data_IF_703410469789
#
_entry.id   IF_703410469789
#
_cell.length_a   1.000
_cell.length_b   1.000
_cell.length_c   1.000
_cell.angle_alpha   90.00
_cell.angle_beta   90.00
_cell.angle_gamma   90.00
#
_symmetry.space_group_name_H-M   'P 1'
#
loop_
_entity.id
_entity.type
_entity.pdbx_description
1 polymer ?
#
# COMPACT_ATOMS: atom_id res chain seq x y z
N UNK A 1 29.55 1.25 5.95
CA UNK A 1 28.64 -0.13 6.46
C UNK A 1 26.92 -0.27 5.15
N UNK A 2 26.70 -1.18 4.79
CA UNK A 2 25.59 -0.73 4.30
C UNK A 2 24.48 -1.07 4.94
N UNK A 3 23.53 0.46 4.99
CA UNK A 3 22.63 0.19 5.87
C UNK A 3 21.19 -0.71 5.64
N UNK A 4 21.14 -1.60 6.81
CA UNK A 4 20.11 -2.54 7.06
C UNK A 4 18.47 -1.86 6.42
N UNK A 5 18.42 -2.74 5.10
CA UNK A 5 16.99 -2.56 4.65
C UNK A 5 15.98 -2.36 5.49
N UNK A 6 15.06 -1.91 5.51
CA UNK A 6 13.56 -1.70 6.15
C UNK A 6 12.95 -2.46 5.79
N UNK A 7 12.36 -2.74 4.88
CA UNK A 7 12.15 -4.17 3.73
C UNK A 7 13.22 -4.82 3.60
N UNK A 8 13.15 -6.43 3.24
CA UNK A 8 13.42 -7.63 2.49
C UNK A 8 12.39 -8.41 2.15
N UNK A 9 12.57 -8.85 0.93
CA UNK A 9 12.22 -10.23 0.36
C UNK A 9 12.83 -10.70 -0.29
N UNK A 10 13.35 -12.24 -0.11
CA UNK A 10 13.82 -12.60 -1.01
C UNK A 10 13.20 -14.38 -1.25
N UNK A 11 13.26 -14.74 -2.69
CA UNK A 11 12.50 -15.58 -3.20
C UNK A 11 11.14 -15.65 -2.77
N UNK A 12 10.13 -14.75 -2.51
CA UNK A 12 8.92 -15.07 -2.26
C UNK A 12 8.11 -15.71 -3.07
N UNK A 13 7.12 -16.58 -3.04
CA UNK A 13 6.27 -17.27 -3.76
C UNK A 13 5.27 -17.35 -2.99
N UNK A 14 4.08 -17.74 -3.56
CA UNK A 14 2.76 -17.93 -3.30
C UNK A 14 1.69 -18.35 -3.86
N UNK A 15 1.20 -19.32 -3.81
CA UNK A 15 -0.46 -20.36 -4.62
C UNK A 15 -1.60 -19.96 -3.99
N UNK A 16 -2.25 -19.83 -4.51
CA UNK A 16 -3.85 -20.19 -4.48
C UNK A 16 -4.61 -21.24 -4.93
N UNK A 17 -4.50 -22.45 -4.53
CA UNK A 17 -4.63 -24.04 -5.15
C UNK A 17 -3.71 -23.96 -6.12
N UNK A 18 -3.66 -24.03 -7.87
CA UNK A 18 -3.27 -24.55 -8.56
C UNK A 18 -2.57 -23.00 -9.49
N UNK A 19 -2.78 -21.80 -8.74
CA UNK A 19 -2.82 -20.63 -9.70
C UNK A 19 -1.42 -20.34 -8.83
N UNK A 20 -0.11 -19.91 -9.45
CA UNK A 20 0.94 -19.60 -8.96
C UNK A 20 1.20 -18.05 -8.82
N UNK A 21 0.76 -17.47 -7.72
CA UNK A 21 0.55 -15.66 -7.63
C UNK A 21 1.74 -14.95 -7.85
N UNK A 22 2.18 -15.54 -6.91
CA UNK A 22 4.16 -15.24 -6.44
C UNK A 22 5.02 -16.24 -7.04
N UNK A 23 5.85 -15.77 -7.98
CA UNK A 23 6.96 -16.92 -8.41
C UNK A 23 8.12 -16.98 -7.84
N UNK A 24 8.72 -16.14 -6.50
CA UNK A 24 10.01 -15.68 -5.82
C UNK A 24 10.14 -14.28 -6.43
N UNK A 25 9.79 -13.36 -5.01
CA UNK A 25 9.78 -12.01 -5.46
C UNK A 25 10.97 -11.65 -4.62
N UNK A 26 11.55 -11.01 -5.22
CA UNK A 26 12.75 -10.77 -4.91
C UNK A 26 12.88 -8.96 -4.57
N UNK A 27 13.63 -8.19 -3.58
CA UNK A 27 12.61 -7.35 -3.53
C UNK A 27 13.77 -6.29 -1.75
N UNK A 28 14.14 -5.29 -1.99
CA UNK A 28 14.56 -4.56 -1.00
C UNK A 28 14.10 -2.93 -0.81
N UNK A 29 13.58 -2.21 0.63
CA UNK A 29 13.28 -0.76 0.65
C UNK A 29 13.86 -0.73 1.57
N UNK A 30 14.41 0.31 1.88
CA UNK A 30 15.40 1.33 2.57
C UNK A 30 14.15 2.01 3.59
N UNK A 31 14.83 2.67 4.82
CA UNK A 31 14.35 3.21 5.62
C UNK A 31 13.89 4.64 4.99
N UNK A 32 12.57 4.19 5.16
CA UNK A 32 11.82 6.04 4.55
C UNK A 32 11.73 6.10 3.43
N UNK A 33 12.06 4.99 2.59
CA UNK A 33 11.94 5.18 0.89
C UNK A 33 10.62 4.97 1.04
N UNK A 34 10.47 5.90 -0.74
CA UNK A 34 8.91 5.41 -1.09
C UNK A 34 9.09 4.29 -2.14
N UNK A 35 8.20 3.43 -2.20
CA UNK A 35 8.06 2.46 -2.57
C UNK A 35 6.78 2.89 -3.60
N UNK A 36 6.97 2.53 -5.11
CA UNK A 36 5.09 2.34 -5.75
C UNK A 36 5.68 1.13 -6.50
N UNK A 37 4.69 -0.11 -6.24
CA UNK A 37 4.27 -1.25 -6.91
C UNK A 37 3.80 -0.83 -8.06
N UNK A 38 3.81 -1.21 -9.45
CA UNK A 38 3.23 -1.17 -10.45
C UNK A 38 2.75 -2.56 -10.97
N UNK A 39 2.04 -2.49 -11.73
CA UNK A 39 1.68 -3.94 -13.20
C UNK A 39 0.35 -3.97 -13.53
N UNK A 40 0.17 -4.79 -14.24
CA UNK A 40 -1.53 -5.05 -14.80
C UNK A 40 -2.29 -5.67 -13.73
N UNK A 41 -3.47 -5.53 -13.60
CA UNK A 41 -4.61 -6.25 -12.90
C UNK A 41 -4.54 -7.79 -12.42
N UNK A 42 -4.78 -8.08 -11.17
CA UNK A 42 -4.29 -9.68 -10.97
C UNK A 42 -3.25 -10.17 -11.26
N UNK A 43 -1.90 -9.44 -11.55
CA UNK A 43 -0.55 -9.90 -11.36
C UNK A 43 -0.02 -9.91 -9.97
N UNK A 44 -0.39 -10.23 -9.14
CA UNK A 44 -0.18 -10.39 -7.53
C UNK A 44 -0.01 -9.27 -6.77
N UNK A 45 0.20 -8.06 -6.94
CA UNK A 45 0.30 -6.88 -6.60
C UNK A 45 -0.38 -6.46 -4.57
N UNK A 46 -1.25 -6.74 -4.82
CA UNK A 46 -2.48 -7.02 -3.10
C UNK A 46 -1.86 -8.29 -2.56
N UNK A 47 -1.52 -9.22 -3.29
CA UNK A 47 -0.78 -10.39 -2.47
C UNK A 47 0.46 -9.84 -1.67
N UNK A 48 1.14 -9.30 -2.49
CA UNK A 48 2.50 -9.41 -1.98
C UNK A 48 2.41 -8.38 -0.89
N UNK A 49 1.36 -7.03 -0.99
CA UNK A 49 1.37 -6.25 -0.29
C UNK A 49 0.52 -6.79 0.95
N UNK A 50 -0.18 -7.94 1.38
CA UNK A 50 -0.69 -8.62 2.17
C UNK A 50 0.27 -9.47 2.74
N UNK A 51 1.39 -9.92 1.96
CA UNK A 51 2.58 -10.89 2.73
C UNK A 51 3.22 -9.74 3.34
N UNK A 52 3.27 -8.99 3.21
CA UNK A 52 4.43 -7.59 3.97
C UNK A 52 4.13 -7.36 5.00
N UNK A 53 2.70 -7.75 6.10
CA UNK A 53 1.92 -7.02 6.72
C UNK A 53 1.81 -8.23 8.10
N UNK A 54 1.75 -9.67 7.12
CA UNK A 54 1.71 -10.84 8.01
C UNK A 54 0.05 -11.08 7.58
N UNK A 55 -1.40 -10.46 6.83
CA UNK A 55 -2.30 -11.14 6.49
C UNK A 55 -2.18 -12.54 5.63
N UNK A 56 -1.34 -12.72 4.88
CA UNK A 56 -0.87 -13.93 3.85
C UNK A 56 0.26 -14.64 4.62
N UNK A 57 0.60 -15.93 4.36
CA UNK A 57 1.72 -16.49 4.81
C UNK A 57 2.13 -16.67 3.66
N UNK A 58 3.13 -16.44 3.21
CA UNK A 58 3.69 -17.26 1.80
C UNK A 58 4.13 -18.30 2.10
N UNK A 59 4.23 -19.03 1.03
CA UNK A 59 4.40 -20.32 0.92
C UNK A 59 6.17 -20.69 0.87
N UNK A 60 7.15 -20.26 0.76
CA UNK A 60 8.39 -19.99 0.68
C UNK A 60 8.81 -18.28 0.62
N UNK A 61 10.04 -19.01 0.76
CA UNK A 61 11.24 -17.33 1.07
C UNK A 61 11.29 -16.67 2.42
N UNK A 62 11.64 -15.74 2.29
CA UNK A 62 11.47 -14.88 3.40
C UNK A 62 11.44 -13.48 3.45
N UNK A 63 10.94 -12.81 4.60
CA UNK A 63 10.96 -11.26 4.67
C UNK A 63 11.46 -11.17 5.64
N UNK A 64 11.77 -9.86 5.94
CA UNK A 64 12.49 -9.40 7.04
C UNK A 64 12.23 -7.86 7.01
N UNK A 65 12.03 -7.32 8.87
CA UNK A 65 11.85 -6.02 8.49
C UNK A 65 12.98 -5.69 9.55
N UNK A 66 13.75 -4.66 9.18
CA UNK A 66 15.03 -4.17 10.00
C UNK A 66 15.61 -5.60 9.98
N UNK A 67 16.07 -6.68 9.40
CA UNK A 67 16.94 -7.50 9.64
C UNK A 67 16.18 -8.55 9.94
N UNK A 68 14.93 -8.45 10.93
CA UNK A 68 14.60 -9.62 11.63
C UNK A 68 13.27 -10.40 10.99
N UNK A 69 13.64 -11.83 10.57
CA UNK A 69 12.39 -12.49 9.59
C UNK A 69 11.10 -12.49 10.71
N UNK A 70 10.16 -12.75 9.37
CA UNK A 70 8.64 -12.13 10.36
C UNK A 70 8.18 -13.50 9.90
N UNK A 71 8.70 -14.28 9.27
CA UNK A 71 8.23 -15.85 8.75
C UNK A 71 8.04 -16.92 9.79
N UNK A 72 7.08 -17.51 10.15
CA UNK A 72 7.42 -18.49 11.47
C UNK A 72 7.26 -18.31 12.09
N UNK A 73 6.68 -16.79 12.27
CA UNK A 73 6.87 -15.69 14.32
C UNK A 73 5.70 -16.59 14.52
N UNK A 74 5.64 -16.21 16.00
CA UNK A 74 4.13 -16.63 16.76
C UNK A 74 3.31 -15.31 16.58
N UNK A 75 1.81 -16.20 16.81
CA UNK A 75 1.39 -14.82 17.18
C UNK A 75 1.07 -13.21 17.60
N UNK A 76 1.63 -13.49 18.73
CA UNK A 76 1.88 -12.42 19.34
C UNK A 76 3.20 -11.36 19.06
N UNK A 77 4.06 -12.35 18.19
CA UNK A 77 4.73 -11.63 17.60
C UNK A 77 4.69 -10.97 16.13
N UNK A 78 3.61 -11.73 15.61
CA UNK A 78 3.12 -11.42 14.40
C UNK A 78 1.52 -9.74 14.86
N UNK A 79 1.55 -10.26 16.09
CA UNK A 79 0.39 -8.98 16.54
C UNK A 79 1.44 -7.59 16.65
N UNK A 80 2.63 -7.83 17.24
CA UNK A 80 3.71 -6.48 17.62
C UNK A 80 4.14 -6.14 16.19
N UNK A 81 4.17 -6.78 15.46
CA UNK A 81 4.45 -6.44 14.02
C UNK A 81 3.54 -5.59 13.31
N UNK A 82 2.27 -6.18 12.97
CA UNK A 82 1.52 -5.38 12.34
C UNK A 82 1.00 -3.93 13.39
N UNK A 83 1.23 -3.74 14.56
CA UNK A 83 1.30 -2.77 15.02
C UNK A 83 2.26 -1.63 14.48
N UNK A 84 3.23 -2.26 13.82
CA UNK A 84 4.20 -1.28 13.14
C UNK A 84 3.97 -0.81 11.75
N UNK A 85 2.87 -1.12 11.20
CA UNK A 85 2.03 -0.68 10.15
C UNK A 85 0.59 0.00 10.06
N UNK A 86 0.38 0.72 8.79
CA UNK A 86 -0.71 1.36 9.24
C UNK A 86 -0.97 1.32 7.13
N UNK A 87 -2.29 0.26 7.21
CA UNK A 87 -2.90 0.34 5.64
C UNK A 87 -3.85 0.86 5.80
N UNK A 88 -4.16 0.94 4.53
CA UNK A 88 -5.01 2.17 3.74
C UNK A 88 -5.62 0.68 2.59
N UNK A 89 -7.37 0.12 2.10
CA UNK A 89 -7.09 -0.77 1.42
C UNK A 89 -7.88 0.23 0.36
N UNK A 90 -7.72 -0.34 -1.17
CA UNK A 90 -8.68 0.21 -1.99
C UNK A 90 -9.71 0.93 -1.87
N UNK A 91 -10.81 0.33 -1.58
CA UNK A 91 -12.07 1.43 -1.02
C UNK A 91 -12.26 1.56 0.29
N UNK A 92 -11.13 1.98 1.05
CA UNK A 92 -11.39 2.40 2.39
C UNK A 92 -11.62 1.77 3.27
N UNK A 93 -12.12 0.42 3.11
CA UNK A 93 -12.68 -0.10 3.85
C UNK A 93 -13.34 0.30 5.42
N UNK A 94 -13.81 1.41 5.15
CA UNK A 94 -14.36 2.10 6.59
C UNK A 94 -15.75 0.90 7.14
N UNK A 95 -15.66 1.10 7.96
CA UNK A 95 -17.34 0.58 9.19
C UNK A 95 -17.60 1.44 8.70
N UNK A 96 -18.97 0.95 7.82
CA UNK A 96 -20.12 1.63 7.60
C UNK A 96 -20.98 1.73 9.17
N UNK A 97 -20.86 1.19 10.10
CA UNK A 97 -21.59 1.26 11.18
C UNK A 97 -21.21 2.09 12.48
N UNK A 98 -20.24 2.37 12.17
CA UNK A 98 -18.93 3.19 13.08
C UNK A 98 -19.33 4.67 13.05
N UNK A 99 -19.10 5.58 13.47
CA UNK A 99 -18.84 7.12 13.52
C UNK A 99 -17.29 7.58 13.06
N UNK A 100 -16.93 7.98 12.45
CA UNK A 100 -15.95 8.57 11.76
C UNK A 100 -14.26 8.83 13.11
N UNK A 101 -15.27 8.98 13.94
CA UNK A 101 -13.78 8.83 15.13
C UNK A 101 -13.80 7.62 15.84
N UNK A 102 -14.44 6.92 15.63
CA UNK A 102 -14.34 5.11 16.36
C UNK A 102 -13.51 4.74 14.99
N UNK A 103 -13.86 4.90 13.74
CA UNK A 103 -13.04 3.94 12.49
C UNK A 103 -11.47 5.08 12.59
N UNK A 104 -11.28 5.56 12.70
CA UNK A 104 -10.06 6.37 12.61
C UNK A 104 -9.33 6.09 14.15
N UNK A 105 -9.85 5.65 15.24
CA UNK A 105 -9.43 5.33 16.98
C UNK A 105 -9.64 4.12 16.63
N UNK A 106 -9.94 3.09 15.87
CA UNK A 106 -10.38 1.70 16.40
C UNK A 106 -9.51 0.56 17.04
N UNK A 107 -7.90 0.61 16.40
CA UNK A 107 -7.21 0.05 16.82
C UNK A 107 -6.44 0.25 18.55
N UNK A 108 -6.33 1.25 18.69
CA UNK A 108 -6.10 2.73 19.45
C UNK A 108 -7.13 2.20 20.88
N UNK A 109 -8.57 2.83 20.27
CA UNK A 109 -9.65 1.98 21.90
C UNK A 109 -9.56 0.80 21.46
N UNK A 110 -9.56 -0.26 20.75
CA UNK A 110 -9.41 -1.94 21.38
C UNK A 110 -8.14 -1.92 22.24
N UNK A 111 -7.14 -1.27 21.57
CA UNK A 111 -5.87 -1.72 22.35
C UNK A 111 -5.46 -1.42 23.49
N UNK A 112 -5.47 -0.01 23.48
CA UNK A 112 -5.30 1.04 24.89
C UNK A 112 -6.00 1.13 25.94
N UNK A 113 -7.28 0.44 25.38
CA UNK A 113 -8.57 0.90 26.70
C UNK A 113 -9.14 2.83 26.91
N UNK A 114 -8.95 3.19 25.51
CA UNK A 114 -8.90 4.58 25.70
C UNK A 114 -10.15 4.99 25.70
N UNK A 115 -10.29 5.94 26.65
CA UNK A 115 -12.30 6.33 27.32
C UNK A 115 -12.36 7.01 25.91
N UNK A 116 -13.52 7.18 25.62
CA UNK A 116 -14.47 7.71 23.88
C UNK A 116 -13.96 9.48 24.20
N UNK A 117 -13.75 10.09 24.95
CA UNK A 117 -13.27 11.54 24.79
C UNK A 117 -11.96 11.73 24.56
N UNK A 118 -11.07 11.06 24.79
CA UNK A 118 -10.11 10.77 24.71
C UNK A 118 -9.44 10.71 22.99
N UNK A 119 -10.03 9.03 22.73
CA UNK A 119 -10.35 8.81 21.03
C UNK A 119 -11.23 10.26 20.37
N UNK A 120 -12.05 10.76 20.55
CA UNK A 120 -12.42 11.52 19.89
C UNK A 120 -11.29 12.77 19.38
N UNK A 121 -10.97 13.20 20.61
CA UNK A 121 -9.91 14.17 20.12
C UNK A 121 -8.66 13.98 19.68
N UNK A 122 -8.20 12.23 20.06
CA UNK A 122 -7.47 11.87 18.79
C UNK A 122 -7.93 12.08 17.46
N UNK A 123 -9.15 11.79 17.18
CA UNK A 123 -9.35 11.57 15.67
C UNK A 123 -9.99 12.83 14.96
N UNK A 124 -10.34 13.79 16.08
CA UNK A 124 -9.82 15.17 15.68
C UNK A 124 -9.11 16.36 14.81
N UNK A 125 -8.21 15.71 16.19
CA UNK A 125 -6.91 16.06 15.55
C UNK A 125 -6.09 15.50 14.45
N UNK A 126 -6.45 14.27 14.57
CA UNK A 126 -5.81 13.68 13.08
C UNK A 126 -6.65 13.97 11.83
N UNK A 127 -7.78 14.13 11.64
CA UNK A 127 -8.57 14.15 10.55
C UNK A 127 -8.39 15.93 10.53
N UNK A 128 -8.15 16.89 11.23
CA UNK A 128 -7.55 18.04 10.74
C UNK A 128 -6.52 18.06 9.76
N UNK A 129 -5.18 17.19 10.64
CA UNK A 129 -4.26 17.29 9.75
C UNK A 129 -4.40 16.97 8.09
N UNK A 130 -5.47 16.39 7.89
CA UNK A 130 -5.52 15.63 6.89
C UNK A 130 -6.59 16.75 6.16
N UNK A 131 -6.88 18.15 6.83
CA UNK A 131 -7.27 18.87 5.89
C UNK A 131 -9.18 18.61 5.86
N UNK A 132 -9.47 18.17 6.53
CA UNK A 132 -11.09 17.82 6.73
C UNK A 132 -11.19 18.83 8.29
N UNK A 133 -12.47 18.98 8.32
CA UNK A 133 -13.26 19.95 9.53
C UNK A 133 -13.65 19.04 10.54
N UNK A 134 -12.69 19.33 11.78
CA UNK A 134 -12.96 18.28 13.27
C UNK A 134 -14.84 17.81 13.03
N UNK A 135 -15.98 18.42 12.75
CA UNK A 135 -17.37 18.23 13.01
C UNK A 135 -17.80 17.24 12.26
N UNK A 136 -16.30 16.75 11.15
CA UNK A 136 -17.01 15.62 10.31
C UNK A 136 -16.57 14.14 11.49
N UNK A 137 -15.94 13.60 12.34
CA UNK A 137 -15.94 13.16 13.25
C UNK A 137 -16.94 12.10 14.05
N UNK A 138 -18.19 12.69 14.03
CA UNK A 138 -19.67 12.53 14.24
C UNK A 138 -19.96 11.45 12.91
N UNK A 139 -19.95 12.10 12.31
CA UNK A 139 -20.72 11.31 11.12
C UNK A 139 -20.00 10.26 10.35
N UNK A 140 -20.84 9.59 9.36
CA UNK A 140 -20.68 8.06 8.92
C UNK A 140 -20.53 8.37 7.90
N UNK A 141 -19.59 6.98 7.38
CA UNK A 141 -18.96 7.15 6.16
C UNK A 141 -19.90 7.24 4.79
N UNK A 142 -20.67 6.88 4.95
CA UNK A 142 -21.95 7.04 3.86
C UNK A 142 -22.24 8.25 3.95
N UNK A 143 -22.03 9.53 4.79
CA UNK A 143 -22.25 10.85 4.58
C UNK A 143 -21.07 11.51 4.04
N UNK A 144 -20.07 10.35 3.88
CA UNK A 144 -18.57 11.52 3.06
C UNK A 144 -18.61 10.98 1.55
N UNK A 145 -17.88 12.64 0.90
CA UNK A 145 -17.54 12.14 -0.44
C UNK A 145 -17.04 11.12 -0.72
N UNK A 146 -16.04 10.50 -1.64
CA UNK A 146 -15.27 9.43 -1.83
C UNK A 146 -13.62 10.40 -1.49
N UNK A 147 -13.69 11.23 -1.85
CA UNK A 147 -12.05 11.86 -1.31
C UNK A 147 -12.16 11.77 -0.02
N UNK A 148 -13.07 12.17 0.99
CA UNK A 148 -13.09 12.48 1.98
C UNK A 148 -13.15 11.20 3.11
N UNK A 149 -13.89 9.98 2.32
CA UNK A 149 -13.21 8.88 3.03
C UNK A 149 -11.77 8.32 2.98
N UNK A 150 -11.45 8.46 1.70
CA UNK A 150 -9.99 8.32 1.52
C UNK A 150 -9.01 8.73 2.38
N UNK A 151 -9.82 10.02 2.91
CA UNK A 151 -8.76 10.85 3.92
C UNK A 151 -9.17 10.70 5.15
N UNK A 152 -10.14 10.12 5.87
CA UNK A 152 -10.92 9.39 6.73
C UNK A 152 -9.77 7.93 7.24
N UNK A 153 -9.53 7.43 5.91
CA UNK A 153 -8.86 5.68 5.82
C UNK A 153 -7.30 6.08 6.13
N UNK A 154 -6.74 7.21 5.67
CA UNK A 154 -5.44 7.95 5.98
C UNK A 154 -5.38 7.87 7.50
N UNK A 155 -6.26 8.55 8.13
CA UNK A 155 -6.12 8.94 9.26
C UNK A 155 -6.17 7.92 10.11
N UNK A 156 -6.86 6.88 10.15
CA UNK A 156 -6.50 5.67 10.44
C UNK A 156 -5.78 4.80 10.26
N UNK A 157 -4.90 4.93 8.96
CA UNK A 157 -3.69 4.24 9.00
C UNK A 157 -2.45 4.74 9.34
N UNK A 158 -2.60 6.27 9.83
CA UNK A 158 -1.54 7.10 10.63
C UNK A 158 -1.49 7.43 11.97
N UNK A 159 -3.05 7.75 12.86
CA UNK A 159 -3.32 7.66 14.13
C UNK A 159 -2.08 7.06 15.16
N UNK A 160 -1.85 5.83 15.12
CA UNK A 160 -0.66 5.30 15.28
C UNK A 160 0.44 5.35 15.26
N UNK A 161 0.78 6.79 14.38
CA UNK A 161 2.14 6.60 14.22
C UNK A 161 3.20 5.36 13.60
N UNK A 162 2.63 4.85 12.33
CA UNK A 162 3.74 3.89 11.86
C UNK A 162 4.69 3.96 11.54
N UNK A 163 5.57 2.98 11.65
CA UNK A 163 7.13 3.28 10.63
C UNK A 163 6.77 2.83 9.45
N UNK A 164 6.12 1.82 8.82
CA UNK A 164 5.86 1.27 7.56
C UNK A 164 3.76 1.60 7.22
N UNK A 165 3.97 2.62 6.12
CA UNK A 165 2.68 2.62 5.59
C UNK A 165 2.23 1.93 3.93
N UNK A 166 1.21 1.33 4.09
CA UNK A 166 1.13 0.48 3.00
C UNK A 166 -0.35 1.39 2.76
N UNK A 167 -0.32 1.15 1.40
CA UNK A 167 -1.20 2.03 0.15
C UNK A 167 -1.79 1.18 -1.01
N UNK A 168 -3.08 0.69 -0.73
CA UNK A 168 -3.45 -0.48 -1.90
C UNK A 168 -4.37 0.41 -2.82
N UNK A 169 -3.96 1.56 -3.46
CA UNK A 169 -4.54 2.24 -4.88
C UNK A 169 -5.08 3.26 -3.89
N UNK A 170 -4.87 4.27 -3.63
CA UNK A 170 -5.07 5.35 -2.57
C UNK A 170 -6.04 6.41 -3.26
N UNK A 171 -5.43 6.34 -4.72
CA UNK A 171 -6.10 7.27 -5.24
C UNK A 171 -7.35 7.14 -6.37
N UNK A 172 -7.70 5.67 -6.52
CA UNK A 172 -8.37 4.61 -7.33
C UNK A 172 -10.14 5.68 -7.22
N UNK A 173 -10.70 5.85 -8.26
CA UNK A 173 -11.92 6.28 -8.55
C UNK A 173 -11.45 7.88 -8.17
N UNK A 174 -11.11 8.54 -7.79
CA UNK A 174 -10.98 9.67 -7.41
C UNK A 174 -10.52 11.08 -8.72
N UNK A 175 -10.78 11.80 -9.42
CA UNK A 175 -10.68 12.66 -10.20
C UNK A 175 -9.17 13.15 -9.96
N UNK A 176 -8.19 13.87 -11.00
CA UNK A 176 -6.90 14.14 -11.29
C UNK A 176 -6.69 15.03 -9.86
N UNK A 177 -7.43 16.14 -9.64
CA UNK A 177 -7.31 17.29 -8.99
C UNK A 177 -7.53 16.63 -7.44
N UNK A 178 -8.45 16.02 -7.09
CA UNK A 178 -8.28 15.65 -5.53
C UNK A 178 -7.51 14.01 -5.48
N UNK A 179 -6.74 13.22 -6.41
CA UNK A 179 -5.76 12.27 -6.70
C UNK A 179 -4.60 13.05 -6.45
N UNK A 180 -4.51 14.11 -6.57
CA UNK A 180 -3.06 15.21 -6.03
C UNK A 180 -2.87 15.56 -5.05
N UNK A 181 -4.25 15.99 -4.38
CA UNK A 181 -4.38 16.22 -2.63
C UNK A 181 -3.64 14.88 -2.23
N UNK A 182 -4.82 13.90 -2.28
CA UNK A 182 -4.64 12.31 -1.31
C UNK A 182 -3.08 12.05 -1.78
N UNK A 183 -2.35 12.12 -2.59
CA UNK A 183 -0.92 12.31 -3.08
C UNK A 183 0.33 12.88 -1.87
N UNK A 184 -0.27 14.34 -2.22
CA UNK A 184 -0.12 15.79 -0.83
C UNK A 184 0.24 14.71 0.22
N UNK A 185 -1.01 14.70 0.53
CA UNK A 185 -1.20 14.09 2.21
C UNK A 185 -0.36 12.77 2.33
N UNK A 186 -0.14 12.12 1.56
CA UNK A 186 1.07 10.63 1.75
C UNK A 186 1.92 11.27 1.87
N UNK A 187 2.40 12.17 0.85
CA UNK A 187 3.68 12.73 1.33
C UNK A 187 3.92 13.68 2.48
N UNK A 188 3.33 14.46 3.02
CA UNK A 188 3.41 14.90 4.07
C UNK A 188 3.47 14.23 5.22
N UNK A 189 2.48 13.05 5.22
CA UNK A 189 2.21 12.24 6.25
C UNK A 189 3.45 11.10 6.33
N UNK A 190 4.30 10.97 5.07
CA UNK A 190 5.35 10.22 5.58
C UNK A 190 6.51 11.04 5.75
N UNK A 191 7.05 11.94 5.41
CA UNK A 191 7.34 13.36 6.45
C UNK A 191 7.51 13.23 7.37
N UNK A 192 6.53 13.39 7.78
CA UNK A 192 6.23 14.04 9.63
C UNK A 192 6.47 12.82 10.29
N UNK A 193 6.31 11.06 9.94
CA UNK A 193 6.59 10.19 10.56
C UNK A 193 7.73 9.36 10.66
N UNK A 194 8.32 9.58 9.26
CA UNK A 194 9.70 9.55 8.92
C UNK A 194 9.30 7.68 8.80
N UNK A 195 8.44 7.59 7.86
CA UNK A 195 7.93 6.36 7.69
C UNK A 195 8.25 5.58 6.53
N UNK A 196 8.39 4.99 6.27
CA UNK A 196 8.75 3.68 5.17
C UNK A 196 7.70 3.71 4.08
N UNK A 197 7.23 3.80 3.02
CA UNK A 197 5.98 3.28 2.47
C UNK A 197 6.16 2.83 1.06
N UNK A 198 5.15 1.93 0.73
CA UNK A 198 4.87 1.06 -0.09
C UNK A 198 3.47 1.35 -0.56
N UNK A 199 3.38 1.72 -1.58
CA UNK A 199 1.96 2.07 -2.29
C UNK A 199 1.75 1.16 -3.94
N UNK A 200 0.50 0.80 -4.23
CA UNK A 200 0.22 0.05 -5.32
C UNK A 200 -0.53 1.09 -5.49
N UNK A 201 -0.18 1.65 -7.22
CA UNK A 201 -1.07 2.53 -8.30
C UNK A 201 -0.89 1.68 -9.69
N UNK A 202 -1.61 2.31 -9.92
CA UNK A 202 -1.68 2.53 -11.74
C UNK A 202 -2.02 3.68 -12.35
N UNK A 203 -2.10 4.70 -11.79
CA UNK A 203 -1.86 6.10 -11.80
C UNK A 203 -0.57 6.55 -11.94
N UNK A 204 -0.43 6.90 -13.13
CA UNK A 204 1.68 7.36 -13.69
C UNK A 204 2.11 8.88 -12.86
N UNK A 205 0.49 9.08 -12.72
CA UNK A 205 1.12 10.81 -12.02
C UNK A 205 1.29 10.88 -10.97
N UNK A 206 0.74 9.92 -10.05
CA UNK A 206 0.47 10.05 -8.80
C UNK A 206 1.88 8.82 -8.26
N UNK A 207 2.31 8.06 -9.48
CA UNK A 207 3.78 6.92 -9.26
C UNK A 207 5.24 8.20 -9.59
N UNK A 208 5.08 9.71 -10.52
CA UNK A 208 5.73 10.67 -10.33
C UNK A 208 6.09 11.48 -9.39
N UNK A 209 4.62 11.42 -8.35
CA UNK A 209 4.83 12.45 -7.13
C UNK A 209 5.14 11.49 -6.25
N UNK A 210 4.77 10.24 -5.96
CA UNK A 210 4.88 10.36 -4.28
C UNK A 210 6.25 8.93 -4.87
N UNK A 211 6.59 8.38 -5.67
CA UNK A 211 7.89 7.39 -5.27
C UNK A 211 9.01 8.06 -5.37
N UNK A 212 9.60 7.55 -5.06
CA UNK A 212 11.45 7.14 -5.08
C UNK A 212 11.79 6.08 -5.65
N UNK A 213 11.25 5.35 -5.46
CA UNK A 213 11.86 3.90 -6.07
C UNK A 213 10.62 3.43 -6.74
N UNK A 214 10.28 2.50 -8.29
CA UNK A 214 9.34 1.51 -8.42
C UNK A 214 9.51 0.82 -9.11
N UNK A 215 8.92 -0.50 -8.53
CA UNK A 215 8.91 -2.20 -9.16
C UNK A 215 7.57 -2.33 -9.84
N UNK A 216 8.19 -2.92 -11.09
CA UNK A 216 7.19 -3.32 -11.80
C UNK A 216 6.70 -4.85 -11.79
N UNK A 217 5.61 -5.40 -11.05
CA UNK A 217 5.29 -6.77 -11.31
C UNK A 217 4.48 -7.04 -12.19
N UNK A 218 4.94 -8.56 -13.01
CA UNK A 218 4.06 -8.95 -13.75
C UNK A 218 4.49 -10.33 -14.06
N UNK A 219 3.19 -10.88 -14.08
CA UNK A 219 3.38 -12.58 -14.19
C UNK A 219 4.11 -13.21 -12.69
N UNK A 220 3.77 -13.07 -11.62
CA UNK A 220 4.13 -12.95 -10.43
C UNK A 220 5.39 -13.06 -10.03
N UNK A 221 6.56 -11.84 -10.85
CA UNK A 221 7.70 -11.81 -10.62
C UNK A 221 8.14 -10.07 -10.64
N UNK A 222 9.41 -9.58 -10.06
CA UNK A 222 9.86 -8.39 -10.22
C UNK A 222 10.47 -8.12 -11.69
N UNK A 223 9.54 -7.65 -12.61
CA UNK A 223 10.62 -7.26 -14.13
C UNK A 223 11.64 -6.31 -14.50
N UNK A 224 11.20 -5.55 -13.50
CA UNK A 224 12.18 -3.79 -12.83
C UNK A 224 12.05 -3.68 -11.78
N UNK A 225 13.14 -3.10 -11.56
CA UNK A 225 13.09 -2.08 -9.78
C UNK A 225 14.15 -1.00 -10.00
N UNK A 226 13.58 0.26 -9.90
CA UNK A 226 15.01 1.38 -10.06
C UNK A 226 14.45 2.83 -9.54
N UNK A 227 14.87 3.59 -9.93
CA UNK A 227 14.57 4.70 -9.18
C UNK A 227 13.63 5.43 -10.45
N UNK A 228 12.53 6.52 -9.42
CA UNK A 228 11.38 6.76 -10.53
C UNK A 228 11.69 7.70 -11.71
N UNK A 229 12.67 8.31 -11.26
CA UNK A 229 13.55 8.75 -12.87
C UNK A 229 13.70 8.39 -13.58
N UNK A 230 14.38 6.85 -13.69
CA UNK A 230 14.78 5.91 -14.55
C UNK A 230 13.87 5.25 -15.01
N UNK A 231 12.12 5.45 -15.00
CA UNK A 231 11.20 4.38 -14.72
C UNK A 231 11.12 4.45 -16.64
N UNK A 232 11.17 5.28 -17.09
CA UNK A 232 10.56 5.66 -18.61
C UNK A 232 11.98 5.65 -19.43
N UNK A 233 13.19 5.20 -18.92
CA UNK A 233 14.10 4.89 -19.26
C UNK A 233 14.75 3.48 -19.02
N UNK A 234 14.24 2.46 -18.59
CA UNK A 234 13.81 1.18 -18.03
C UNK A 234 14.55 0.44 -18.92
N UNK A 235 14.51 0.40 -20.34
CA UNK A 235 14.95 -0.67 -20.93
C UNK A 235 14.11 -1.74 -20.94
N UNK A 236 12.83 -1.93 -20.30
CA UNK A 236 12.21 -2.72 -20.27
C UNK A 236 11.21 -2.60 -21.48
N UNK A 237 10.31 -3.34 -22.44
CA UNK A 237 9.29 -3.13 -23.45
C UNK A 237 8.51 -3.05 -22.26
N UNK A 238 7.74 -4.02 -21.47
CA UNK A 238 6.91 -4.04 -20.80
C UNK A 238 6.59 -2.89 -19.74
N UNK A 239 7.65 -2.52 -19.00
CA UNK A 239 7.58 -0.66 -18.09
C UNK A 239 7.07 -0.22 -19.24
N UNK A 240 8.10 0.24 -20.47
CA UNK A 240 7.55 1.16 -21.38
C UNK A 240 6.19 1.14 -21.94
N UNK A 241 5.45 0.16 -22.10
CA UNK A 241 4.45 0.19 -22.15
C UNK A 241 3.58 0.35 -21.53
N UNK A 242 3.80 0.03 -20.11
CA UNK A 242 2.82 0.20 -19.21
C UNK A 242 2.35 2.07 -18.86
N UNK A 243 3.96 2.44 -18.50
CA UNK A 243 3.94 3.27 -18.43
C UNK A 243 3.89 4.95 -19.17
N UNK A 244 3.14 4.52 -20.03
CA UNK A 244 3.10 5.06 -21.17
C UNK A 244 1.30 4.48 -22.22
N UNK A 245 0.87 4.12 -21.68
CA UNK A 245 -0.71 3.70 -21.45
C UNK A 245 -0.51 3.17 -22.84
N UNK A 246 0.19 2.29 -23.71
CA UNK A 246 0.25 1.64 -24.90
C UNK A 246 -0.41 0.70 -25.04
N UNK A 247 -1.72 0.50 -26.02
CA UNK A 247 -2.72 -0.60 -26.32
C UNK A 247 -2.01 -1.89 -26.75
N UNK A 248 -0.88 -1.48 -27.87
CA UNK A 248 0.04 -2.75 -28.35
C UNK A 248 1.14 -2.92 -27.39
N UNK A 249 1.73 -4.24 -27.47
CA UNK A 249 3.19 -4.02 -26.82
C UNK A 249 2.85 -5.42 -25.99
N UNK A 250 4.29 -6.11 -25.62
CA UNK A 250 4.41 -7.54 -24.96
C UNK A 250 3.14 -7.85 -23.89
N UNK A 251 2.82 -6.59 -22.92
CA UNK A 251 1.47 -7.18 -21.62
C UNK A 251 0.22 -7.28 -22.36
N UNK A 252 -0.11 -7.10 -23.99
CA UNK A 252 -1.15 -7.43 -24.61
C UNK A 252 -1.16 -8.80 -25.01
N UNK A 253 -0.03 -8.96 -25.99
CA UNK A 253 0.15 -10.04 -26.53
C UNK A 253 0.34 -11.29 -26.08
N UNK A 254 0.66 -11.51 -24.59
CA UNK A 254 0.29 -12.41 -24.28
C UNK A 254 -1.20 -13.02 -23.76
N UNK A 255 -2.24 -11.98 -23.21
CA UNK A 255 -3.21 -12.28 -23.09
C UNK A 255 -4.03 -12.75 -24.42
N UNK A 256 -3.87 -12.41 -25.62
CA UNK A 256 -4.42 -12.91 -26.96
C UNK A 256 -3.94 -14.23 -27.06
N UNK A 257 -2.22 -14.58 -26.81
CA UNK A 257 -2.31 -16.46 -26.98
C UNK A 257 -3.07 -16.80 -25.90
N UNK A 258 -3.10 -16.99 -24.77
CA UNK A 258 -3.93 -17.21 -23.57
C UNK A 258 -5.37 -17.15 -23.86
N UNK A 259 -6.25 -16.49 -24.47
CA UNK A 259 -7.40 -16.66 -24.62
C UNK A 259 -7.76 -17.86 -25.70
N UNK A 260 -6.54 -18.07 -26.76
CA UNK A 260 -6.61 -18.82 -27.73
C UNK A 260 -6.59 -20.31 -27.51
N UNK A 261 -5.90 -20.47 -26.56
CA UNK A 261 -5.54 -22.07 -26.22
C UNK A 261 -6.82 -22.55 -25.35
N UNK A 262 -7.67 -22.17 -25.23
CA UNK A 262 -9.05 -22.20 -24.18
C UNK A 262 -10.36 -21.83 -25.01
N UNK A 263 -10.26 -22.05 -26.72
CA UNK A 263 -11.22 -22.38 -27.47
C UNK A 263 -10.84 -23.24 -28.23
#
# INVERSE_FOLDING_TARGET
>A
MAMTPKIELSTVTKSFDANHVLKGIDLTIAPKESLVIIGTSGCGKSVLMKCLNGLITPDSGSIKIDGKEILGQGRAALEDLRQRFGMTFQFGALFDSLPIWENVTFRLHHQRDLGKSEARDIAAQTISQLGLAAAVIDRYPAELSGGMQKRVALARAIVDEPEILLFDEPTSGLDPITSGVIDRLIIDARKRLGATTVTISHDMASVRRIADKVAMVHDGVIIWAGSAENMENSGVPEVHQFVHGLSDGPLTREKTLSNKAHL
#
